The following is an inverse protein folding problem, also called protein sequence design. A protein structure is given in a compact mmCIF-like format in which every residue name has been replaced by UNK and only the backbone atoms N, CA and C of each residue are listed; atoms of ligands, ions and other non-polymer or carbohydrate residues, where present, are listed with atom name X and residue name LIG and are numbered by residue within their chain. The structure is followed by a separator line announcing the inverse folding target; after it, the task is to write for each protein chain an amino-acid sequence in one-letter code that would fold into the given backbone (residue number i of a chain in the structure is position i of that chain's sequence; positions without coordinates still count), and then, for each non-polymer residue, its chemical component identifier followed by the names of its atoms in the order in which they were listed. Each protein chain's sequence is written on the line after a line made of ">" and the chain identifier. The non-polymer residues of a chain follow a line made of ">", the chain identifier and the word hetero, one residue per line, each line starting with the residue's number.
data_IF_067994139951
#
_entry.id   IF_067994139951
#
_cell.length_a   1.000
_cell.length_b   1.000
_cell.length_c   1.000
_cell.angle_alpha   90.00
_cell.angle_beta   90.00
_cell.angle_gamma   90.00
#
_symmetry.space_group_name_H-M   'P 1'
#
loop_
_entity.id
_entity.type
_entity.pdbx_description
1 polymer ?
#
# COMPACT_ATOMS: atom_id res chain seq x y z
N UNK A 1 23.28 -7.17 -5.18
CA UNK A 1 23.95 -7.82 -4.38
C UNK A 1 24.33 -7.08 -3.22
N UNK A 2 24.17 -5.81 -3.16
CA UNK A 2 24.63 -5.57 -1.93
C UNK A 2 23.61 -5.03 -0.94
N UNK A 3 21.95 -5.07 -1.02
CA UNK A 3 21.03 -4.91 -0.85
C UNK A 3 20.17 -5.80 -0.34
N UNK A 4 20.73 -7.54 -0.27
CA UNK A 4 19.86 -8.50 0.63
C UNK A 4 18.78 -8.78 -0.32
N UNK A 5 17.94 -8.11 -1.09
CA UNK A 5 16.67 -7.78 -1.90
C UNK A 5 15.27 -7.26 -1.72
N UNK A 6 14.50 -7.51 -2.41
CA UNK A 6 13.39 -6.33 -1.84
C UNK A 6 13.01 -6.58 -0.86
N UNK A 7 13.01 -7.75 -0.16
CA UNK A 7 12.07 -7.62 0.99
C UNK A 7 12.79 -6.97 2.34
N UNK A 8 14.32 -7.45 2.43
CA UNK A 8 15.00 -6.64 3.43
C UNK A 8 15.02 -5.29 2.87
N UNK A 9 14.86 -4.92 1.53
CA UNK A 9 15.03 -3.33 1.86
C UNK A 9 13.62 -2.41 2.38
N UNK A 10 12.58 -3.25 1.21
CA UNK A 10 10.99 -2.71 2.03
C UNK A 10 10.57 -2.71 3.21
N UNK A 11 10.96 -3.94 4.42
CA UNK A 11 11.11 -3.85 5.44
C UNK A 11 10.80 -2.46 6.12
N UNK A 12 9.71 -2.04 7.05
CA UNK A 12 9.74 -1.19 7.55
C UNK A 12 10.61 -1.01 8.81
N UNK A 13 11.44 -0.02 8.97
CA UNK A 13 12.13 0.54 10.39
C UNK A 13 11.33 -0.27 11.82
N UNK A 14 12.35 -0.07 12.56
CA UNK A 14 11.64 -0.13 14.23
C UNK A 14 11.25 1.37 15.10
N UNK A 15 9.64 1.22 14.61
CA UNK A 15 8.98 2.93 15.22
C UNK A 15 8.34 3.02 14.34
N UNK A 16 8.58 2.56 12.83
CA UNK A 16 7.23 2.94 11.57
C UNK A 16 5.91 1.97 11.69
N UNK A 17 4.90 2.64 11.62
CA UNK A 17 3.41 2.32 11.64
C UNK A 17 3.19 2.03 10.49
N UNK A 18 4.17 1.91 9.16
CA UNK A 18 3.53 1.79 7.64
C UNK A 18 4.54 1.78 7.00
N UNK A 19 4.56 1.43 5.43
CA UNK A 19 5.62 1.19 4.38
C UNK A 19 5.94 2.48 3.71
N UNK A 20 5.69 3.84 4.32
CA UNK A 20 5.68 5.50 3.62
C UNK A 20 7.17 5.59 3.58
N UNK A 21 8.40 5.36 4.41
CA UNK A 21 9.56 5.43 4.28
C UNK A 21 10.49 4.56 3.62
N UNK A 22 10.16 3.03 3.93
CA UNK A 22 10.44 2.00 3.32
C UNK A 22 10.42 1.81 1.80
N UNK A 23 9.41 2.55 1.50
CA UNK A 23 8.76 2.79 -0.31
C UNK A 23 9.73 3.86 -0.73
N UNK A 24 10.15 5.00 -0.37
CA UNK A 24 10.45 6.12 -0.66
C UNK A 24 12.42 5.88 -0.19
N UNK A 25 12.30 4.84 0.58
CA UNK A 25 13.69 4.24 0.11
C UNK A 25 14.19 3.58 -0.40
N UNK A 26 13.36 2.55 -0.88
CA UNK A 26 13.63 1.48 -2.33
C UNK A 26 13.50 2.19 -3.16
N UNK A 27 12.58 3.26 -3.38
CA UNK A 27 12.98 4.41 -4.86
C UNK A 27 14.07 4.73 -4.68
N UNK A 28 14.87 5.38 -3.69
CA UNK A 28 16.51 5.90 -3.78
C UNK A 28 17.20 4.66 -4.54
N UNK A 29 17.27 3.97 -3.68
CA UNK A 29 17.85 2.36 -4.16
C UNK A 29 17.78 1.81 -5.56
N UNK A 30 16.49 2.01 -5.76
CA UNK A 30 16.15 1.26 -7.23
C UNK A 30 16.65 2.17 -8.50
N UNK A 31 16.90 3.30 -8.03
CA UNK A 31 17.29 4.56 -8.77
C UNK A 31 18.83 5.22 -8.56
N UNK A 32 19.90 4.37 -8.08
CA UNK A 32 21.19 4.59 -7.56
C UNK A 32 21.76 4.55 -9.01
N UNK A 33 21.69 4.02 -9.74
CA UNK A 33 22.41 3.61 -11.29
C UNK A 33 21.78 4.80 -12.20
N UNK A 34 22.58 4.99 -13.18
CA UNK A 34 22.47 5.85 -14.37
C UNK A 34 21.04 5.51 -14.87
N UNK A 35 19.86 6.21 -15.40
CA UNK A 35 18.94 5.97 -15.67
C UNK A 35 18.14 6.91 -16.52
N UNK A 36 17.24 6.98 -16.99
CA UNK A 36 16.07 7.74 -17.82
C UNK A 36 15.27 8.41 -16.57
N UNK A 37 15.49 9.80 -16.74
CA UNK A 37 14.22 10.41 -15.39
C UNK A 37 12.93 10.00 -15.33
N UNK A 38 12.32 9.98 -16.80
CA UNK A 38 10.93 9.40 -17.07
C UNK A 38 10.54 7.91 -16.14
N UNK A 39 11.59 7.41 -16.03
CA UNK A 39 11.81 6.09 -15.77
C UNK A 39 11.09 6.08 -13.88
N UNK A 40 11.07 7.09 -13.66
CA UNK A 40 11.20 7.71 -11.71
C UNK A 40 9.32 7.08 -11.28
N UNK A 41 8.63 7.81 -12.30
CA UNK A 41 7.00 7.77 -12.47
C UNK A 41 6.37 6.12 -12.09
N UNK A 42 7.47 5.34 -12.48
CA UNK A 42 6.78 3.93 -12.01
C UNK A 42 7.20 3.15 -10.74
N UNK A 43 7.49 4.44 -9.91
CA UNK A 43 8.22 3.54 -8.67
C UNK A 43 7.58 5.24 -7.92
N UNK A 44 6.48 5.39 -7.53
CA UNK A 44 5.74 6.51 -7.10
C UNK A 44 6.36 6.89 -5.30
N UNK A 45 6.46 7.80 -5.01
CA UNK A 45 6.83 8.02 -3.43
C UNK A 45 6.19 8.34 -2.72
N UNK A 46 5.54 8.00 -1.34
CA UNK A 46 4.16 8.53 -0.37
C UNK A 46 5.29 9.60 -0.02
N UNK A 47 6.23 10.45 0.26
CA UNK A 47 6.64 11.13 1.15
C UNK A 47 6.47 12.62 0.05
N UNK A 48 6.42 12.43 -1.21
CA UNK A 48 5.93 12.88 -2.35
C UNK A 48 4.33 13.63 -1.94
N UNK A 49 3.53 13.09 -0.85
CA UNK A 49 2.17 12.27 -1.42
C UNK A 49 1.36 11.91 -2.67
N UNK A 50 2.38 10.78 -2.84
CA UNK A 50 1.73 10.26 -4.02
C UNK A 50 0.71 8.78 -2.86
N UNK A 51 -0.38 8.33 -3.49
CA UNK A 51 -0.49 6.81 -2.73
C UNK A 51 -0.29 5.67 -3.39
N UNK A 52 0.43 6.11 -3.90
CA UNK A 52 1.71 4.76 -4.21
C UNK A 52 0.57 3.34 -4.29
N UNK A 53 -0.34 3.67 -4.91
CA UNK A 53 -1.25 2.21 -5.60
C UNK A 53 -0.12 1.23 -5.67
N UNK A 54 0.44 1.44 -6.60
CA UNK A 54 0.82 -0.25 -7.30
C UNK A 54 1.88 -0.71 -6.20
N UNK A 55 2.88 -0.36 -5.35
CA UNK A 55 3.94 -1.05 -4.73
C UNK A 55 3.09 -1.27 -3.24
N UNK A 56 1.64 -0.73 -3.17
CA UNK A 56 1.16 -1.08 -2.06
C UNK A 56 0.34 -2.22 -2.06
N UNK A 57 -0.15 -2.75 -3.59
CA UNK A 57 -0.47 -3.44 -4.50
C UNK A 57 0.53 -4.68 -4.50
N UNK A 58 1.39 -4.74 -4.56
CA UNK A 58 2.53 -5.26 -4.39
C UNK A 58 2.89 -5.87 -3.08
N UNK A 59 3.09 -5.26 -2.60
CA UNK A 59 3.36 -5.26 -0.98
C UNK A 59 2.38 -6.56 -0.25
N UNK A 60 1.17 -6.02 -0.71
CA UNK A 60 -0.15 -6.94 -0.26
C UNK A 60 0.18 -8.14 -0.79
N UNK A 61 0.00 -8.41 -1.96
CA UNK A 61 0.67 -9.65 -2.58
C UNK A 61 1.75 -10.43 -1.62
N UNK A 62 2.78 -9.83 -1.55
CA UNK A 62 3.96 -10.27 -1.24
C UNK A 62 3.64 -10.61 0.40
N UNK A 63 3.24 -9.99 1.50
CA UNK A 63 3.00 -10.11 2.53
C UNK A 63 2.01 -10.78 3.17
N UNK A 64 0.98 -10.41 2.96
CA UNK A 64 -0.50 -11.20 3.06
C UNK A 64 -0.58 -12.62 2.84
N UNK A 65 -1.13 -13.23 3.27
CA UNK A 65 -1.49 -14.49 2.75
C UNK A 65 -2.66 -14.72 3.28
N UNK A 66 -3.95 -15.34 2.20
CA UNK A 66 -4.85 -15.64 2.18
C UNK A 66 -5.56 -16.95 1.81
N UNK A 67 -6.58 -17.60 1.84
CA UNK A 67 -6.64 -19.05 1.42
C UNK A 67 -7.38 -19.10 0.40
N UNK A 68 -7.69 -18.04 -0.67
CA UNK A 68 -8.14 -17.70 -1.80
C UNK A 68 -7.28 -17.50 -2.89
N UNK A 69 -6.11 -17.31 -2.43
CA UNK A 69 -5.03 -17.66 -3.56
C UNK A 69 -4.61 -16.47 -4.74
N UNK A 70 -5.41 -15.19 -3.92
CA UNK A 70 -5.01 -14.27 -4.63
C UNK A 70 -3.40 -13.24 -3.87
N UNK A 71 -3.66 -13.32 -2.56
CA UNK A 71 -2.64 -12.98 -1.92
C UNK A 71 -1.30 -13.77 -1.34
N UNK A 72 0.19 -13.60 -1.83
CA UNK A 72 1.22 -15.22 -1.44
C UNK A 72 1.43 -15.30 -0.70
N UNK A 73 1.77 -14.52 0.52
CA UNK A 73 2.50 -14.08 1.33
C UNK A 73 3.87 -14.67 1.35
N UNK A 74 4.75 -14.78 0.96
CA UNK A 74 6.26 -15.13 0.36
C UNK A 74 6.44 -14.64 1.57
N UNK A 75 6.80 -12.99 1.98
CA UNK A 75 7.69 -12.67 2.63
C UNK A 75 7.08 -13.00 4.28
N UNK A 76 7.90 -13.90 4.33
CA UNK A 76 7.52 -14.17 6.32
C UNK A 76 7.71 -13.49 7.42
N UNK A 77 8.97 -12.14 6.99
CA UNK A 77 9.61 -11.27 7.68
C UNK A 77 8.52 -9.85 7.71
N UNK A 78 7.59 -10.07 7.43
CA UNK A 78 6.94 -9.01 7.02
C UNK A 78 5.41 -9.53 8.05
N UNK A 79 5.24 -8.06 8.32
CA UNK A 79 3.44 -8.17 9.38
C UNK A 79 2.54 -7.34 8.42
N UNK A 80 1.60 -8.08 7.63
CA UNK A 80 0.39 -7.33 7.62
C UNK A 80 -0.28 -6.30 8.10
N UNK A 81 0.10 -5.77 9.57
CA UNK A 81 -0.76 -4.87 10.25
C UNK A 81 0.00 -3.39 9.77
N UNK A 82 1.28 -3.68 8.51
CA UNK A 82 1.84 -2.52 8.27
C UNK A 82 1.57 -2.06 7.08
N UNK A 83 0.54 -2.75 6.54
CA UNK A 83 -0.11 -2.66 4.87
C UNK A 83 -0.47 -1.43 5.04
N UNK A 84 -0.58 -0.95 3.95
CA UNK A 84 -1.93 0.22 3.43
C UNK A 84 -2.75 -0.07 2.49
N UNK A 85 -3.86 0.23 2.41
CA UNK A 85 -4.21 -0.16 1.45
C UNK A 85 -4.28 0.94 -0.28
N UNK A 86 -4.41 -0.26 -1.02
CA UNK A 86 -3.88 0.10 -2.56
C UNK A 86 -4.97 1.19 -3.15
N UNK A 87 -5.09 2.05 -2.38
CA UNK A 87 -6.20 3.26 -2.59
C UNK A 87 -6.08 3.39 -4.39
N UNK A 88 -7.27 3.15 -5.09
CA UNK A 88 -7.84 3.60 -6.18
C UNK A 88 -8.82 4.91 -6.28
N UNK A 89 -9.54 4.88 -7.55
CA UNK A 89 -10.65 5.48 -7.78
C UNK A 89 -12.01 5.09 -7.17
N UNK A 90 -12.16 3.67 -7.25
CA UNK A 90 -12.74 2.48 -6.98
C UNK A 90 -13.43 2.51 -5.73
N UNK A 91 -12.06 2.25 -4.59
CA UNK A 91 -12.41 1.79 -3.53
C UNK A 91 -12.62 3.19 -2.89
N UNK A 92 -11.56 4.53 -3.16
CA UNK A 92 -11.82 5.40 -2.81
C UNK A 92 -13.47 5.35 -2.86
N UNK A 93 -14.18 5.84 -3.36
CA UNK A 93 -15.52 6.31 -3.79
C UNK A 93 -16.29 5.83 -2.92
N UNK A 94 -15.94 4.42 -3.11
CA UNK A 94 -16.91 3.47 -1.99
C UNK A 94 -16.43 4.26 -0.57
N UNK A 95 -15.36 4.15 -0.16
CA UNK A 95 -14.41 4.60 1.23
C UNK A 95 -15.43 6.18 1.67
N UNK A 96 -15.31 6.62 0.62
CA UNK A 96 -16.19 7.97 0.81
C UNK A 96 -17.58 8.15 1.18
N UNK A 97 -18.12 6.82 -0.01
CA UNK A 97 -19.79 6.61 0.35
C UNK A 97 -19.99 6.40 1.78
N UNK A 98 -19.32 5.16 2.15
CA UNK A 98 -19.20 4.52 3.57
C UNK A 98 -18.97 5.54 4.45
N UNK A 99 -18.29 7.07 4.21
CA UNK A 99 -18.18 7.74 5.66
C UNK A 99 -17.02 7.30 6.05
N UNK A 100 -15.92 6.64 6.00
CA UNK A 100 -14.68 6.04 6.09
C UNK A 100 -13.80 6.53 5.38
N UNK A 101 -13.92 8.12 4.66
CA UNK A 101 -12.72 8.53 3.67
C UNK A 101 -13.29 10.09 3.31
N UNK A 102 -13.10 10.94 3.89
CA UNK A 102 -13.56 12.47 3.65
C UNK A 102 -12.78 12.96 2.66
N UNK A 103 -11.29 12.90 2.54
CA UNK A 103 -10.46 13.32 1.78
C UNK A 103 -11.01 13.30 0.16
N UNK A 104 -11.17 14.40 -0.27
CA UNK A 104 -11.37 14.30 -1.84
C UNK A 104 -10.27 13.84 -2.81
N UNK A 105 -8.96 14.11 -2.87
CA UNK A 105 -7.66 13.30 -3.41
C UNK A 105 -7.36 11.96 -3.07
N UNK A 106 -7.15 10.96 -4.39
CA UNK A 106 -6.59 10.05 -3.78
C UNK A 106 -4.78 10.34 -3.80
N UNK A 107 -4.52 10.67 -2.43
CA UNK A 107 -3.38 10.61 -1.98
C UNK A 107 -2.46 9.83 -1.09
N UNK A 108 -1.26 10.32 -0.60
CA UNK A 108 -0.82 10.01 0.80
C UNK A 108 -2.01 10.05 2.00
N UNK A 109 -1.78 11.37 1.88
CA UNK A 109 -3.13 11.63 3.18
C UNK A 109 -4.22 11.28 2.96
N UNK A 110 -5.00 10.57 2.25
CA UNK A 110 -6.01 9.64 2.21
C UNK A 110 -5.89 8.22 1.73
N UNK A 111 -4.64 7.58 2.00
CA UNK A 111 -4.24 6.52 2.19
C UNK A 111 -4.20 6.94 3.77
N UNK A 112 -3.44 6.77 4.96
CA UNK A 112 -3.69 7.35 5.91
C UNK A 112 -4.29 7.73 6.97
N UNK A 113 -5.58 8.34 6.28
CA UNK A 113 -6.84 8.44 6.40
C UNK A 113 -7.72 7.37 6.71
N UNK A 114 -8.19 6.51 5.36
CA UNK A 114 -7.89 5.03 5.46
C UNK A 114 -7.89 3.83 5.96
N UNK A 115 -6.70 4.09 6.34
CA UNK A 115 -5.89 2.78 6.71
C UNK A 115 -5.82 3.33 8.20
N UNK A 116 -6.20 4.42 9.31
CA UNK A 116 -6.60 4.63 10.58
C UNK A 116 -7.86 4.04 10.64
N UNK A 117 -8.69 4.35 9.69
CA UNK A 117 -10.26 3.42 10.01
C UNK A 117 -10.06 1.75 9.72
N UNK A 118 -9.39 1.62 8.63
CA UNK A 118 -9.21 0.15 8.74
C UNK A 118 -8.32 -0.59 10.03
N UNK A 119 -7.46 0.22 10.38
CA UNK A 119 -6.84 -0.49 11.54
C UNK A 119 -8.25 -0.36 12.94
N UNK A 120 -8.70 0.34 12.99
CA UNK A 120 -9.44 0.64 14.20
C UNK A 120 -10.30 -0.48 13.91
N UNK A 121 -10.58 -1.15 12.75
CA UNK A 121 -12.01 -2.64 12.19
C UNK A 121 -10.88 -3.58 12.95
N UNK A 122 -9.78 -3.63 12.25
CA UNK A 122 -8.81 -5.08 12.27
C UNK A 122 -7.06 -4.62 12.46
N UNK A 123 -6.47 -3.96 13.26
CA UNK A 123 -5.01 -3.61 13.39
C UNK A 123 -3.83 -4.71 12.96
N UNK A 124 -4.38 -5.70 12.62
CA UNK A 124 -3.23 -7.06 12.66
C UNK A 124 -3.37 -7.14 10.92
N UNK A 125 -4.76 -6.86 10.01
CA UNK A 125 -4.77 -7.17 8.44
C UNK A 125 -5.79 -6.13 8.14
N UNK A 126 -5.53 -4.98 8.06
CA UNK A 126 -6.11 -3.75 7.77
C UNK A 126 -6.60 -3.66 6.64
N UNK A 127 -5.94 -4.43 5.55
CA UNK A 127 -5.93 -4.44 4.04
C UNK A 127 -6.99 -5.49 3.58
N UNK A 128 -7.41 -6.41 4.40
CA UNK A 128 -8.44 -7.42 4.49
C UNK A 128 -9.65 -6.83 3.76
N UNK A 129 -10.08 -5.81 4.18
CA UNK A 129 -11.16 -4.83 3.39
C UNK A 129 -11.26 -3.98 2.09
N UNK A 130 -9.49 -4.23 1.69
CA UNK A 130 -9.61 -3.60 0.26
C UNK A 130 -10.44 -4.42 -1.05
N UNK A 131 -10.50 -5.63 -0.82
CA UNK A 131 -11.29 -6.84 -1.55
C UNK A 131 -12.58 -6.20 -1.56
N UNK A 132 -13.42 -5.65 -0.62
CA UNK A 132 -14.85 -5.11 0.08
C UNK A 132 -15.19 -3.90 -0.58
N UNK A 133 -14.49 -3.24 -0.72
CA UNK A 133 -14.31 -1.75 -1.24
C UNK A 133 -14.18 -1.62 -2.73
N UNK A 134 -13.25 -2.54 -2.79
CA UNK A 134 -13.04 -2.44 -5.01
C UNK A 134 -14.21 -3.41 -5.12
N UNK A 135 -14.35 -4.16 -4.53
CA UNK A 135 -15.69 -5.28 -5.65
C UNK A 135 -17.25 -4.17 -5.38
N UNK A 136 -17.28 -3.75 -4.13
CA UNK A 136 -18.44 -2.65 -3.88
C UNK A 136 -18.68 -1.34 -5.36
N UNK A 137 -17.41 -1.02 -4.98
CA UNK A 137 -17.62 -0.02 -6.81
C UNK A 137 -17.12 -0.32 -7.99
N UNK A 138 -16.73 -1.61 -8.33
CA UNK A 138 -16.55 -2.00 -9.95
C UNK A 138 -17.75 -3.21 -9.87
N UNK A 139 -18.20 -3.54 -8.95
CA UNK A 139 -19.33 -4.72 -9.43
C UNK A 139 -20.70 -4.65 -9.36
N UNK A 140 -21.08 -3.55 -7.95
CA UNK A 140 -22.22 -2.98 -7.59
C UNK A 140 -22.44 -1.95 -8.03
N UNK A 141 -21.48 -1.04 -8.35
CA UNK A 141 -21.52 0.19 -8.65
C UNK A 141 -21.83 1.35 -7.62
N UNK A 142 -21.36 0.90 -6.40
CA UNK A 142 -21.68 1.36 -4.86
C UNK A 142 -21.30 2.73 -4.80
#
# INVERSE_FOLDING_TARGET
>A
KHHKGMESVLKPLKGEENYQNSIANFKAIFFELLHESRTEKHISNPLKNSAAKRIHMFLRWMVRNDSTGVDFGIWKTHSPAFLSCPLDVHSGNVARKLGILTRKQNDWKAVYELDTKLRAFDKNDPVKYDFALFGLGVFEKF
#
